data_IF_907197334017
#
_entry.id   IF_907197334017
#
_cell.length_a   1.000
_cell.length_b   1.000
_cell.length_c   1.000
_cell.angle_alpha   90.00
_cell.angle_beta   90.00
_cell.angle_gamma   90.00
#
_symmetry.space_group_name_H-M   'P 1'
#
loop_
_entity.id
_entity.type
_entity.pdbx_description
1 polymer ?
#
# COMPACT_ATOMS: atom_id res chain seq x y z
N UNK A 1 -20.82 -17.57 -2.44
CA UNK A 1 -19.96 -16.62 -3.33
C UNK A 1 -19.29 -15.93 -2.37
N UNK A 2 -18.28 -15.40 -1.94
CA UNK A 2 -17.58 -14.21 -1.39
C UNK A 2 -17.97 -12.73 -2.21
N UNK A 3 -18.93 -11.97 -1.32
CA UNK A 3 -18.84 -10.85 -2.65
C UNK A 3 -17.20 -9.96 -1.89
N UNK A 4 -16.68 -8.79 -2.65
CA UNK A 4 -15.59 -8.13 -2.50
C UNK A 4 -15.37 -7.03 -3.13
N UNK A 5 -15.60 -5.68 -2.12
CA UNK A 5 -15.63 -4.46 -2.48
C UNK A 5 -14.40 -3.54 -2.43
N UNK A 6 -13.74 -2.98 -3.43
CA UNK A 6 -12.02 -2.91 -3.92
C UNK A 6 -12.39 -1.29 -4.04
N UNK A 7 -12.49 -0.07 -2.69
CA UNK A 7 -12.01 1.34 -2.96
C UNK A 7 -10.88 1.85 -3.23
N UNK A 8 -11.03 2.17 -4.46
CA UNK A 8 -9.55 2.82 -5.17
C UNK A 8 -8.61 1.35 -5.59
N UNK A 9 -9.38 1.06 -7.54
CA UNK A 9 -8.98 -0.07 -7.91
C UNK A 9 -8.19 0.30 -8.74
N UNK A 10 -6.88 0.66 -8.46
CA UNK A 10 -5.93 1.11 -9.22
C UNK A 10 -5.18 -0.17 -9.35
N UNK A 11 -3.66 0.18 -9.45
CA UNK A 11 -2.56 -1.00 -9.75
C UNK A 11 -2.62 -2.30 -8.27
N UNK A 12 -2.86 -1.93 -7.22
CA UNK A 12 -3.02 -2.88 -6.10
C UNK A 12 -4.40 -3.33 -6.28
N UNK A 13 -5.54 -2.57 -6.62
CA UNK A 13 -6.53 -2.90 -6.40
C UNK A 13 -7.11 -4.10 -8.02
N UNK A 14 -7.01 -3.85 -9.15
CA UNK A 14 -6.72 -4.76 -10.03
C UNK A 14 -5.80 -6.36 -9.89
N UNK A 15 -5.28 -5.81 -9.46
CA UNK A 15 -4.72 -7.63 -8.79
C UNK A 15 -5.33 -7.95 -8.18
N UNK A 16 -5.30 -7.90 -7.08
CA UNK A 16 -6.31 -8.00 -5.62
C UNK A 16 -7.47 -8.34 -6.33
N UNK A 17 -8.34 -7.88 -7.26
CA UNK A 17 -9.44 -8.22 -8.06
C UNK A 17 -9.27 -9.84 -8.80
N UNK A 18 -8.45 -9.50 -9.56
CA UNK A 18 -8.16 -10.55 -10.39
C UNK A 18 -7.80 -11.77 -9.88
N UNK A 19 -7.45 -11.87 -8.39
CA UNK A 19 -7.04 -13.06 -7.72
C UNK A 19 -8.50 -13.52 -7.11
N UNK A 20 -9.20 -12.53 -6.86
CA UNK A 20 -10.55 -13.03 -6.12
C UNK A 20 -11.75 -13.57 -6.88
N UNK A 21 -11.50 -12.87 -8.56
CA UNK A 21 -12.42 -13.46 -9.56
C UNK A 21 -11.66 -15.23 -9.62
N UNK A 22 -10.45 -14.71 -9.84
CA UNK A 22 -9.77 -16.31 -9.94
C UNK A 22 -10.42 -17.58 -8.46
N UNK A 23 -10.60 -16.85 -7.67
CA UNK A 23 -11.18 -18.06 -6.35
C UNK A 23 -12.85 -17.98 -6.43
N UNK A 24 -13.27 -17.17 -7.41
CA UNK A 24 -14.59 -17.64 -8.02
C UNK A 24 -15.58 -16.29 -6.98
N UNK A 25 -15.16 -15.22 -6.24
CA UNK A 25 -15.92 -14.25 -5.85
C UNK A 25 -16.45 -13.27 -6.66
N UNK A 26 -17.37 -12.72 -6.23
CA UNK A 26 -18.25 -11.43 -7.46
C UNK A 26 -16.85 -10.45 -6.77
N UNK A 27 -16.59 -9.18 -7.76
CA UNK A 27 -15.79 -8.21 -7.09
C UNK A 27 -16.20 -7.42 -8.07
N UNK A 28 -17.04 -6.11 -6.91
CA UNK A 28 -17.08 -4.21 -7.59
C UNK A 28 -15.52 -3.79 -7.06
N UNK A 29 -15.24 -3.18 -8.05
CA UNK A 29 -14.12 -2.34 -8.26
C UNK A 29 -14.43 -0.75 -8.52
N UNK A 30 -14.01 0.30 -6.75
CA UNK A 30 -14.40 1.12 -6.96
C UNK A 30 -13.31 2.52 -7.60
N UNK A 31 -13.59 3.10 -8.51
CA UNK A 31 -12.74 4.34 -9.14
C UNK A 31 -13.63 5.62 -9.69
N UNK A 32 -12.48 6.58 -9.12
CA UNK A 32 -13.05 7.94 -9.87
C UNK A 32 -14.01 8.98 -11.25
N UNK A 33 -12.80 7.53 -12.22
CA UNK A 33 -13.07 8.65 -13.34
C UNK A 33 -12.93 7.24 -14.28
N UNK A 34 -13.20 7.20 -15.95
CA UNK A 34 -13.15 6.84 -16.83
C UNK A 34 -12.18 5.71 -17.13
N UNK A 35 -10.93 6.38 -17.59
CA UNK A 35 -9.62 4.84 -17.96
C UNK A 35 -10.01 3.98 -16.63
N UNK A 36 -9.69 4.34 -15.27
CA UNK A 36 -9.69 3.40 -14.60
C UNK A 36 -10.60 2.66 -14.69
N UNK A 37 -12.16 2.80 -15.36
CA UNK A 37 -13.05 2.07 -14.83
C UNK A 37 -13.19 0.94 -16.52
N UNK A 38 -12.25 1.31 -17.42
CA UNK A 38 -12.36 0.90 -18.34
C UNK A 38 -11.34 -0.32 -18.17
N UNK A 39 -10.32 -0.06 -17.31
CA UNK A 39 -9.46 -1.28 -16.67
C UNK A 39 -9.96 -1.91 -15.78
N UNK A 40 -10.90 -1.86 -14.84
CA UNK A 40 -11.28 -2.24 -14.09
C UNK A 40 -12.49 -3.33 -14.94
N UNK A 41 -13.20 -3.02 -16.15
CA UNK A 41 -14.14 -3.53 -16.50
C UNK A 41 -13.49 -4.62 -17.42
N UNK A 42 -12.29 -4.61 -18.05
CA UNK A 42 -11.30 -5.34 -19.22
C UNK A 42 -10.79 -6.35 -18.40
N UNK A 43 -10.51 -5.80 -16.90
CA UNK A 43 -9.97 -6.90 -15.58
C UNK A 43 -11.22 -8.05 -15.29
N UNK A 44 -12.75 -7.96 -16.04
CA UNK A 44 -13.70 -8.87 -15.61
C UNK A 44 -14.58 -7.93 -14.10
N UNK A 45 -14.00 -7.15 -13.64
CA UNK A 45 -14.47 -6.53 -12.47
C UNK A 45 -15.58 -5.71 -12.50
N UNK A 46 -16.43 -5.58 -11.96
CA UNK A 46 -17.78 -5.18 -11.90
C UNK A 46 -17.27 -3.31 -11.53
N UNK A 47 -17.39 -2.42 -12.50
CA UNK A 47 -16.64 -1.12 -12.17
C UNK A 47 -18.15 -0.08 -11.76
N UNK A 48 -17.63 0.76 -10.55
CA UNK A 48 -18.63 1.19 -9.90
C UNK A 48 -18.14 3.12 -10.17
N UNK A 49 -18.07 4.08 -9.89
CA UNK A 49 -17.45 5.51 -10.43
C UNK A 49 -18.35 6.08 -9.07
N UNK A 50 -17.42 6.52 -8.25
CA UNK A 50 -17.41 7.02 -6.63
C UNK A 50 -16.22 8.38 -7.03
N UNK A 51 -16.49 9.27 -7.40
CA UNK A 51 -15.83 10.40 -6.56
C UNK A 51 -15.91 11.14 -5.00
N UNK A 52 -14.21 10.36 -4.21
CA UNK A 52 -14.34 10.32 -3.21
C UNK A 52 -13.70 11.86 -2.57
N UNK A 53 -13.60 12.50 -3.76
CA UNK A 53 -12.81 14.23 -3.25
C UNK A 53 -13.99 15.28 -3.31
N UNK A 54 -15.44 14.63 -4.05
CA UNK A 54 -16.69 15.48 -4.31
C UNK A 54 -17.50 15.59 -2.89
N UNK A 55 -18.09 16.22 -2.58
CA UNK A 55 -19.42 16.33 -1.16
C UNK A 55 -20.40 15.24 -2.06
N UNK A 56 -21.17 14.53 -1.30
CA UNK A 56 -22.16 14.22 -2.22
C UNK A 56 -23.21 14.82 -3.15
N UNK A 57 -23.48 14.55 -4.12
CA UNK A 57 -24.74 15.21 -4.64
C UNK A 57 -25.44 14.08 -5.95
N UNK A 58 -26.64 15.02 -6.99
CA UNK A 58 -26.78 13.94 -8.00
C UNK A 58 -25.69 13.61 -8.67
N UNK A 59 -25.93 12.30 -8.83
CA UNK A 59 -24.93 11.60 -9.32
C UNK A 59 -23.26 11.07 -8.79
N UNK A 60 -23.20 11.55 -7.64
CA UNK A 60 -22.26 11.29 -6.78
C UNK A 60 -22.17 11.11 -5.73
N UNK A 61 -23.87 10.07 -5.41
CA UNK A 61 -23.47 9.25 -4.02
C UNK A 61 -22.73 8.35 -3.56
N UNK A 62 -22.90 7.77 -2.54
CA UNK A 62 -22.43 6.45 -2.34
C UNK A 62 -22.72 5.26 -3.64
N UNK A 63 -21.88 4.37 -4.10
CA UNK A 63 -22.52 3.27 -4.38
C UNK A 63 -23.44 2.34 -3.93
N UNK A 64 -24.28 1.89 -5.00
CA UNK A 64 -25.51 1.08 -4.42
C UNK A 64 -24.44 -0.15 -4.91
N UNK A 65 -23.93 -0.75 -3.83
CA UNK A 65 -22.86 -2.34 -3.68
C UNK A 65 -23.88 -2.65 -2.36
N UNK A 66 -23.35 -4.24 -2.46
CA UNK A 66 -23.87 -5.18 -1.46
C UNK A 66 -22.59 -4.64 -0.32
N UNK A 67 -22.70 -4.72 0.23
CA UNK A 67 -22.56 -4.37 1.49
C UNK A 67 -22.18 -5.30 2.30
N UNK A 68 -22.78 -6.18 2.78
CA UNK A 68 -23.52 -6.91 3.76
C UNK A 68 -22.66 -8.50 3.35
N UNK A 69 -22.20 -8.42 4.39
CA UNK A 69 -21.03 -10.26 4.45
C UNK A 69 -19.81 -9.91 3.44
N UNK A 70 -19.68 -8.41 3.11
CA UNK A 70 -18.37 -8.56 1.89
C UNK A 70 -17.19 -8.17 2.57
N UNK A 71 -16.21 -8.15 1.59
CA UNK A 71 -14.88 -7.80 2.01
C UNK A 71 -14.38 -6.31 1.55
N UNK A 72 -14.50 -6.02 2.40
CA UNK A 72 -14.22 -4.20 1.53
C UNK A 72 -12.42 -4.09 1.88
N UNK A 73 -11.92 -3.96 0.79
CA UNK A 73 -10.59 -3.54 0.88
C UNK A 73 -10.55 -1.69 0.54
N UNK A 74 -9.99 -0.62 1.32
CA UNK A 74 -9.62 0.55 0.80
C UNK A 74 -8.09 0.71 0.40
N UNK A 75 -8.03 0.82 -0.93
CA UNK A 75 -6.59 1.12 -1.20
C UNK A 75 -6.40 2.69 -1.50
N UNK A 76 -7.39 3.49 -1.40
CA UNK A 76 -7.06 5.07 -1.75
C UNK A 76 -6.18 5.43 -0.86
N UNK A 77 -5.43 6.26 -1.25
CA UNK A 77 -4.16 7.43 -0.61
C UNK A 77 -5.29 8.66 -0.16
N UNK A 78 -4.99 8.85 0.73
CA UNK A 78 -4.95 10.11 1.76
C UNK A 78 -5.22 11.76 0.84
N UNK A 79 -5.51 12.81 0.52
CA UNK A 79 -5.54 13.62 -0.27
C UNK A 79 -4.20 14.28 0.12
N UNK A 80 -3.41 15.10 -0.70
CA UNK A 80 -2.17 15.39 -0.70
C UNK A 80 -2.28 16.68 0.55
N UNK A 81 -2.79 17.39 0.48
CA UNK A 81 -3.10 18.64 1.87
C UNK A 81 -4.23 18.15 3.16
N UNK A 82 -3.82 18.83 3.98
CA UNK A 82 -4.94 18.39 5.47
C UNK A 82 -4.19 17.77 6.36
N UNK A 83 -5.21 17.55 7.31
CA UNK A 83 -4.09 16.50 8.59
C UNK A 83 -5.48 15.61 8.53
N UNK A 84 -5.98 15.30 8.13
CA UNK A 84 -7.58 13.86 8.18
C UNK A 84 -7.72 13.70 6.82
N UNK A 85 -8.14 12.57 6.32
CA UNK A 85 -8.56 11.89 5.23
C UNK A 85 -10.26 11.51 4.98
N UNK A 86 -10.23 13.15 4.48
CA UNK A 86 -11.84 12.75 3.98
C UNK A 86 -12.39 11.92 3.38
N UNK A 87 -11.56 11.59 2.35
CA UNK A 87 -11.87 10.51 1.26
C UNK A 87 -12.47 9.27 2.29
N UNK A 88 -11.56 8.91 3.30
CA UNK A 88 -12.11 7.51 3.74
C UNK A 88 -13.65 7.82 4.50
N UNK A 89 -13.23 9.17 5.61
CA UNK A 89 -14.64 9.35 6.12
C UNK A 89 -15.71 9.60 5.42
N UNK A 90 -15.96 9.52 3.73
CA UNK A 90 -16.73 10.05 2.81
C UNK A 90 -16.74 8.18 2.98
N UNK A 91 -15.58 7.38 2.59
CA UNK A 91 -16.23 6.31 2.44
C UNK A 91 -17.19 5.56 3.68
N UNK A 92 -16.05 5.59 4.88
CA UNK A 92 -16.95 5.35 5.70
C UNK A 92 -18.45 5.73 5.93
N UNK A 93 -18.66 6.78 5.43
CA UNK A 93 -20.22 7.74 5.64
C UNK A 93 -21.22 6.49 4.97
N UNK A 94 -20.50 6.54 3.39
CA UNK A 94 -21.39 5.75 2.56
C UNK A 94 -21.54 4.24 2.52
N UNK A 95 -21.02 3.61 3.76
CA UNK A 95 -21.42 2.21 4.04
C UNK A 95 -22.95 2.01 4.44
N UNK A 96 -23.29 1.21 3.72
CA UNK A 96 -24.86 1.19 3.99
C UNK A 96 -25.16 -0.24 4.34
N UNK A 97 -24.91 -1.20 5.77
CA UNK A 97 -24.96 -2.57 5.97
C UNK A 97 -23.87 -3.16 6.78
N UNK A 98 -23.71 -4.35 6.65
CA UNK A 98 -22.45 -4.53 7.83
C UNK A 98 -21.53 -5.19 7.12
N UNK A 99 -20.70 -4.99 6.55
CA UNK A 99 -19.42 -5.47 5.77
C UNK A 99 -18.85 -6.87 6.94
N UNK A 100 -18.40 -7.77 6.24
CA UNK A 100 -17.22 -8.91 6.65
C UNK A 100 -16.06 -8.42 7.76
N UNK A 101 -15.98 -7.53 6.58
CA UNK A 101 -14.17 -7.13 7.13
C UNK A 101 -14.26 -5.61 6.53
N UNK A 102 -13.48 -4.65 7.23
CA UNK A 102 -12.84 -3.92 6.16
C UNK A 102 -11.14 -3.77 6.20
N UNK A 103 -10.35 -4.27 4.93
CA UNK A 103 -8.81 -4.07 5.38
C UNK A 103 -8.20 -2.87 4.47
N UNK A 104 -7.65 -1.71 5.35
CA UNK A 104 -7.30 -0.74 4.93
C UNK A 104 -5.99 -0.83 4.64
N UNK A 105 -5.64 -0.57 3.55
CA UNK A 105 -3.78 0.06 2.98
C UNK A 105 -2.91 1.24 4.11
N UNK A 106 -2.74 0.85 4.74
CA UNK A 106 -1.67 2.08 5.27
C UNK A 106 -0.26 2.09 4.96
N UNK A 107 0.60 2.31 5.91
CA UNK A 107 2.05 2.37 5.21
C UNK A 107 3.00 2.69 6.44
N UNK A 108 4.07 1.68 6.31
CA UNK A 108 5.20 2.11 7.24
C UNK A 108 6.17 2.81 7.69
N UNK A 109 5.17 4.09 7.04
CA UNK A 109 5.51 5.24 7.25
C UNK A 109 5.20 6.09 8.25
N UNK A 110 4.04 5.66 8.50
CA UNK A 110 3.92 5.78 10.57
C UNK A 110 4.58 5.77 11.62
N UNK A 111 5.75 4.60 11.30
CA UNK A 111 6.67 4.79 12.39
C UNK A 111 7.70 5.92 12.31
N UNK A 112 7.78 6.54 11.40
CA UNK A 112 8.87 7.59 11.04
C UNK A 112 10.31 7.01 11.09
N UNK A 113 10.96 7.83 11.98
CA UNK A 113 12.15 7.66 11.88
C UNK A 113 12.97 6.84 13.02
N UNK A 114 13.34 5.29 13.02
CA UNK A 114 14.05 5.19 13.81
C UNK A 114 15.89 5.30 13.59
N UNK A 115 16.41 6.01 12.42
CA UNK A 115 17.66 5.91 12.66
C UNK A 115 18.12 4.31 12.03
N UNK A 116 17.56 4.07 11.45
CA UNK A 116 17.76 2.31 10.54
C UNK A 116 17.50 1.24 11.63
N UNK A 117 17.25 1.29 13.07
CA UNK A 117 16.87 0.54 14.46
C UNK A 117 15.35 -0.34 14.12
N UNK A 118 15.35 -1.41 14.52
CA UNK A 118 13.57 -2.23 13.90
C UNK A 118 12.88 -1.65 14.72
N UNK A 119 11.53 -1.98 13.93
CA UNK A 119 10.07 -1.44 14.44
C UNK A 119 9.72 -2.95 14.34
N UNK A 120 8.11 -2.88 15.05
CA UNK A 120 7.18 -3.55 15.01
C UNK A 120 6.02 -3.17 15.19
N UNK A 121 4.84 -3.98 15.15
CA UNK A 121 3.38 -3.01 15.13
C UNK A 121 3.02 -2.93 16.75
N UNK A 122 3.67 -3.31 17.83
CA UNK A 122 3.85 -2.86 19.44
C UNK A 122 4.95 -1.47 19.35
N UNK A 123 5.33 -1.41 18.82
CA UNK A 123 6.20 0.03 18.30
C UNK A 123 5.32 0.97 18.15
N UNK A 124 5.31 2.48 19.03
CA UNK A 124 4.60 3.34 19.24
C UNK A 124 4.92 4.30 17.82
N UNK A 125 3.85 4.37 17.22
CA UNK A 125 3.98 5.29 15.65
C UNK A 125 4.12 6.90 16.16
N UNK A 126 5.42 7.08 15.37
CA UNK A 126 6.16 8.49 15.45
C UNK A 126 5.93 9.18 14.33
N UNK A 127 5.26 9.24 13.44
CA UNK A 127 5.19 10.11 11.60
C UNK A 127 5.44 11.55 11.78
N UNK A 128 6.85 11.80 10.86
CA UNK A 128 7.65 12.50 10.70
C UNK A 128 6.95 13.74 9.48
N UNK A 129 6.50 13.15 8.18
CA UNK A 129 5.55 13.68 7.15
C UNK A 129 3.52 13.67 7.21
N UNK A 130 3.60 14.78 6.51
CA UNK A 130 2.16 15.02 7.06
C UNK A 130 1.13 14.04 5.86
N UNK A 131 1.57 13.22 5.06
CA UNK A 131 1.28 12.24 4.45
C UNK A 131 1.46 10.91 5.60
N UNK A 132 2.35 10.85 6.33
CA UNK A 132 2.15 9.69 7.42
C UNK A 132 1.26 9.47 8.67
N UNK A 133 1.42 11.00 9.02
CA UNK A 133 0.24 11.32 10.23
C UNK A 133 -0.98 11.17 9.78
N UNK A 134 -1.56 11.84 8.38
CA UNK A 134 -2.83 11.47 7.64
C UNK A 134 -3.52 9.97 7.55
N UNK A 135 -1.78 9.37 7.42
CA UNK A 135 -2.11 7.64 7.69
C UNK A 135 -2.69 7.11 8.66
N UNK A 136 -1.94 7.54 9.81
CA UNK A 136 -2.73 7.74 11.15
C UNK A 136 -3.55 7.74 11.71
N UNK A 137 -3.81 9.17 11.07
CA UNK A 137 -5.22 9.63 11.26
C UNK A 137 -6.07 8.59 11.20
N UNK A 138 -6.25 7.87 9.98
CA UNK A 138 -7.11 7.06 9.51
C UNK A 138 -7.13 5.70 9.71
N UNK A 139 -6.02 5.15 10.55
CA UNK A 139 -6.34 4.06 11.20
C UNK A 139 -6.83 4.21 12.31
N UNK A 140 -6.93 5.25 12.98
CA UNK A 140 -7.37 5.36 14.24
C UNK A 140 -8.63 5.47 13.55
N UNK A 141 -9.92 6.52 12.90
CA UNK A 141 -11.05 6.36 12.58
C UNK A 141 -11.49 5.40 12.03
N UNK A 142 -10.83 4.36 11.32
CA UNK A 142 -11.09 3.14 11.15
C UNK A 142 -11.46 2.33 12.57
N UNK A 143 -10.57 2.11 13.14
CA UNK A 143 -10.95 1.56 14.47
C UNK A 143 -11.92 1.60 15.00
N UNK A 144 -12.04 3.19 15.64
CA UNK A 144 -13.36 4.03 16.22
C UNK A 144 -14.75 3.46 15.22
N UNK A 145 -14.59 3.29 14.15
CA UNK A 145 -15.84 2.94 13.00
C UNK A 145 -15.96 1.89 13.12
N UNK A 146 -14.78 1.09 13.25
CA UNK A 146 -15.87 -0.85 13.26
C UNK A 146 -16.20 -0.58 14.22
N UNK A 147 -15.58 -0.49 15.39
CA UNK A 147 -16.28 -0.56 16.84
C UNK A 147 -17.43 -0.14 17.09
N UNK A 148 -18.00 0.98 16.38
CA UNK A 148 -19.39 1.57 16.35
C UNK A 148 -20.03 0.50 15.65
N UNK A 149 -19.46 0.00 14.20
CA UNK A 149 -20.37 -1.11 13.31
C UNK A 149 -20.41 -2.37 13.65
N UNK A 150 -19.88 -2.71 14.75
CA UNK A 150 -19.42 -4.14 14.89
C UNK A 150 -18.55 -4.91 13.89
N UNK A 151 -18.13 -4.27 13.20
CA UNK A 151 -17.36 -4.76 11.86
C UNK A 151 -16.01 -5.06 12.30
N UNK A 152 -15.36 -6.16 11.90
CA UNK A 152 -13.87 -6.44 11.90
C UNK A 152 -13.03 -5.54 11.16
N UNK A 153 -12.02 -5.50 11.29
CA UNK A 153 -10.54 -4.89 10.90
C UNK A 153 -9.50 -5.56 10.63
N UNK A 154 -8.58 -5.17 9.49
CA UNK A 154 -7.45 -4.92 9.95
C UNK A 154 -6.42 -4.02 8.62
N UNK A 155 -5.68 -3.32 9.40
CA UNK A 155 -4.94 -2.33 8.86
C UNK A 155 -3.36 -3.06 8.52
N UNK A 156 -3.28 -2.79 7.14
CA UNK A 156 -2.09 -3.27 6.91
C UNK A 156 -1.13 -2.08 6.21
N UNK A 157 0.31 -2.50 7.53
CA UNK A 157 0.87 -0.83 7.19
C UNK A 157 2.25 -1.40 5.83
N UNK A 158 1.90 -1.17 4.75
CA UNK A 158 2.56 -1.08 3.50
C UNK A 158 3.83 -0.67 3.12
N UNK A 159 4.36 -1.59 2.90
CA UNK A 159 6.07 -1.02 3.25
C UNK A 159 5.97 -0.03 0.99
N UNK A 160 6.87 0.24 0.74
CA UNK A 160 7.51 0.51 -0.55
C UNK A 160 7.03 -0.80 -1.68
N UNK A 161 5.85 -0.23 -2.60
CA UNK A 161 5.55 -1.24 -3.24
C UNK A 161 6.19 -0.95 -4.63
N UNK A 162 6.68 -2.27 -5.07
CA UNK A 162 7.27 -2.68 -6.03
C UNK A 162 6.68 -3.36 -7.48
N UNK A 163 6.97 -4.06 -8.42
CA UNK A 163 6.75 -4.82 -9.65
C UNK A 163 6.64 -4.20 -11.10
N UNK A 164 6.11 -4.84 -11.77
CA UNK A 164 5.21 -4.71 -13.09
C UNK A 164 5.46 -3.26 -13.07
N UNK A 165 6.20 -2.72 -14.28
CA UNK A 165 5.71 -1.03 -14.48
C UNK A 165 6.03 -0.25 -13.18
N UNK A 166 6.78 -0.42 -12.05
CA UNK A 166 6.92 0.33 -11.11
C UNK A 166 8.68 -0.01 -10.60
N UNK A 167 9.18 -0.40 -11.62
CA UNK A 167 10.96 -0.48 -11.13
C UNK A 167 11.30 0.82 -11.94
N UNK A 168 12.60 1.08 -11.04
CA UNK A 168 12.76 2.91 -11.34
C UNK A 168 13.64 3.02 -12.82
N UNK A 169 13.23 2.18 -13.92
CA UNK A 169 14.01 2.01 -15.30
C UNK A 169 14.47 3.62 -15.86
N UNK A 170 13.29 4.15 -15.94
CA UNK A 170 13.44 5.49 -16.61
C UNK A 170 14.19 6.38 -15.40
N UNK A 171 14.14 6.63 -14.59
CA UNK A 171 15.06 6.88 -13.48
C UNK A 171 16.78 6.64 -13.82
N UNK A 172 17.09 5.12 -14.08
CA UNK A 172 18.61 4.56 -14.35
C UNK A 172 19.15 4.67 -15.54
N UNK A 173 17.89 5.07 -16.72
CA UNK A 173 18.42 5.51 -18.58
C UNK A 173 18.16 6.82 -18.07
N UNK A 174 17.92 7.62 -17.24
CA UNK A 174 18.24 9.14 -17.20
C UNK A 174 19.44 9.68 -16.32
N UNK A 175 20.40 8.58 -15.75
CA UNK A 175 21.45 8.54 -15.31
C UNK A 175 21.16 9.39 -13.87
N UNK A 176 19.86 9.31 -13.21
CA UNK A 176 19.74 9.92 -11.89
C UNK A 176 20.32 9.76 -11.00
N UNK A 177 21.29 10.62 -10.06
CA UNK A 177 22.52 10.08 -8.89
C UNK A 177 21.72 9.02 -7.80
N UNK A 178 22.53 8.19 -7.62
CA UNK A 178 21.80 7.64 -6.44
C UNK A 178 23.18 8.04 -4.94
N UNK A 179 22.54 8.02 -3.51
CA UNK A 179 23.11 8.40 -2.70
C UNK A 179 24.72 6.91 -2.71
N UNK A 180 25.82 7.43 -2.21
CA UNK A 180 26.59 6.63 -2.01
C UNK A 180 26.41 5.57 -0.97
N UNK A 181 26.89 3.83 -1.24
CA UNK A 181 26.10 3.03 -0.53
C UNK A 181 26.37 2.92 0.78
N UNK A 182 27.63 3.73 1.29
CA UNK A 182 28.15 3.74 2.50
C UNK A 182 27.43 4.50 3.48
N UNK A 183 26.53 5.17 2.82
CA UNK A 183 25.25 6.76 3.02
C UNK A 183 24.11 6.46 3.11
N UNK A 184 24.06 5.74 2.50
CA UNK A 184 22.75 4.48 2.01
C UNK A 184 22.01 4.13 3.32
N UNK A 185 20.74 4.34 3.66
CA UNK A 185 20.20 3.53 4.83
C UNK A 185 18.86 2.53 4.28
N UNK A 186 18.92 2.40 5.27
CA UNK A 186 17.56 0.66 5.18
C UNK A 186 16.22 1.17 4.66
N UNK A 187 15.63 0.66 3.63
CA UNK A 187 14.42 0.95 3.37
C UNK A 187 13.24 -0.46 2.94
N UNK A 188 12.43 -0.15 3.10
CA UNK A 188 11.29 -1.64 3.10
C UNK A 188 10.82 -1.74 2.16
N UNK A 189 10.95 -2.79 1.56
CA UNK A 189 9.68 -2.76 -0.04
C UNK A 189 8.53 -4.20 0.74
N UNK A 190 8.07 -4.08 -0.89
CA UNK A 190 7.29 -5.22 -0.90
C UNK A 190 6.66 -5.67 -2.46
N UNK A 191 6.97 -6.74 -3.07
CA UNK A 191 6.63 -7.00 -4.50
C UNK A 191 5.17 -6.90 -4.35
N UNK A 192 4.18 -6.55 -5.42
CA UNK A 192 2.66 -6.08 -5.32
C UNK A 192 2.05 -7.58 -5.32
N UNK A 193 2.36 -8.65 -5.86
CA UNK A 193 1.89 -10.04 -5.53
C UNK A 193 1.81 -10.53 -4.63
N UNK A 194 2.97 -10.27 -3.59
CA UNK A 194 3.21 -10.63 -2.22
C UNK A 194 2.10 -9.62 -1.57
N UNK A 195 2.34 -8.63 -1.97
CA UNK A 195 1.25 -7.63 -0.94
C UNK A 195 -0.26 -8.09 -1.49
N UNK A 196 -0.71 -8.34 -2.74
CA UNK A 196 -2.02 -9.04 -3.13
C UNK A 196 -2.18 -10.12 -2.10
N UNK A 197 -1.29 -10.84 -2.13
CA UNK A 197 -1.24 -12.32 -1.12
C UNK A 197 -1.92 -12.25 0.50
N UNK A 198 -0.81 -11.28 0.57
CA UNK A 198 -1.05 -10.61 2.18
C UNK A 198 -2.58 -9.77 2.23
N UNK A 199 -3.00 -8.60 1.25
CA UNK A 199 -4.67 -8.35 1.56
C UNK A 199 -5.34 -9.47 1.31
N UNK A 200 -5.43 -10.89 0.57
CA UNK A 200 -6.01 -12.34 0.80
C UNK A 200 -6.07 -12.61 2.23
N UNK A 201 -5.02 -12.99 2.27
CA UNK A 201 -4.82 -13.47 3.97
C UNK A 201 -5.55 -12.27 4.98
N UNK A 202 -5.25 -10.88 5.34
CA UNK A 202 -6.02 -9.69 6.21
C UNK A 202 -7.54 -10.32 5.55
N UNK A 203 -8.31 -10.44 4.56
CA UNK A 203 -9.41 -10.73 4.29
C UNK A 203 -10.34 -11.93 4.93
N UNK A 204 -9.37 -12.78 5.02
CA UNK A 204 -10.21 -14.47 5.22
C UNK A 204 -9.75 -15.15 6.53
N UNK A 205 -8.10 -14.24 6.98
CA UNK A 205 -7.81 -15.19 8.16
C UNK A 205 -8.66 -14.44 9.40
N UNK A 206 -8.99 -15.51 10.34
CA UNK A 206 -9.44 -15.03 11.77
C UNK A 206 -8.34 -14.40 12.76
N UNK A 207 -6.89 -14.92 12.35
CA UNK A 207 -5.96 -14.19 12.92
C UNK A 207 -5.56 -12.77 12.82
N UNK A 208 -6.24 -12.32 11.68
CA UNK A 208 -6.28 -10.36 11.32
C UNK A 208 -7.14 -9.43 11.74
N UNK A 209 -8.32 -10.44 12.67
CA UNK A 209 -9.35 -9.73 13.17
C UNK A 209 -9.03 -8.60 14.13
N UNK A 210 -9.38 -7.36 14.37
CA UNK A 210 -8.70 -6.24 14.78
C UNK A 210 -7.00 -5.84 15.10
N UNK A 211 -6.61 -6.38 13.89
CA UNK A 211 -4.86 -6.48 13.86
C UNK A 211 -4.60 -5.74 13.34
N UNK A 212 -3.40 -4.91 13.54
CA UNK A 212 -2.25 -4.23 12.37
C UNK A 212 -1.74 -5.18 12.04
N UNK A 213 -0.77 -5.11 11.02
CA UNK A 213 0.01 -5.80 10.12
C UNK A 213 1.16 -4.88 9.39
N UNK A 214 2.60 -5.17 9.79
CA UNK A 214 3.49 -5.16 8.53
C UNK A 214 3.31 -5.63 7.33
N UNK A 215 3.53 -4.93 6.06
CA UNK A 215 3.66 -5.78 4.78
C UNK A 215 4.97 -5.67 4.51
N UNK A 216 5.64 -6.14 4.56
CA UNK A 216 7.15 -6.28 3.61
C UNK A 216 7.85 -7.64 3.36
N UNK A 217 9.10 -7.36 2.70
CA UNK A 217 9.29 -8.46 2.10
C UNK A 217 10.75 -9.20 2.90
N UNK A 218 10.73 -8.48 4.18
CA UNK A 218 11.98 -8.67 5.43
C UNK A 218 13.58 -8.32 4.80
N UNK A 219 13.56 -7.49 3.70
CA UNK A 219 14.58 -7.34 3.28
C UNK A 219 15.21 -5.96 3.81
N UNK A 220 16.74 -5.99 4.58
CA UNK A 220 17.05 -4.66 5.27
C UNK A 220 17.92 -3.72 3.72
N UNK A 221 17.64 -4.18 2.85
CA UNK A 221 18.36 -3.44 1.33
C UNK A 221 17.73 -1.66 1.28
N UNK A 222 19.10 -1.21 1.19
CA UNK A 222 19.11 0.43 0.94
C UNK A 222 18.48 0.25 -0.66
N UNK A 223 18.12 1.92 -0.37
CA UNK A 223 17.58 2.51 -1.32
C UNK A 223 18.30 2.15 -3.01
N UNK A 224 19.96 2.64 -2.13
CA UNK A 224 21.24 2.18 -3.48
C UNK A 224 21.22 1.04 -3.50
N UNK A 225 21.29 0.06 -3.03
CA UNK A 225 21.36 -1.36 -3.82
C UNK A 225 20.09 -1.52 -4.27
N UNK A 226 18.79 -1.12 -4.04
CA UNK A 226 17.93 -1.98 -4.85
C UNK A 226 17.83 -1.03 -6.29
N UNK A 227 18.47 0.26 -6.33
CA UNK A 227 18.72 0.91 -7.95
C UNK A 227 19.70 -0.03 -8.18
N UNK A 228 20.66 -0.48 -7.69
CA UNK A 228 22.34 -0.96 -8.28
C UNK A 228 21.55 -2.71 -8.70
N UNK A 229 20.81 -3.17 -7.85
CA UNK A 229 20.60 -4.48 -8.42
C UNK A 229 19.38 -4.20 -9.62
N UNK A 230 18.41 -3.46 -9.90
CA UNK A 230 17.00 -3.19 -10.52
C UNK A 230 18.35 -3.25 -12.24
N UNK A 231 19.55 -2.10 -11.83
CA UNK A 231 20.29 -1.62 -13.02
C UNK A 231 21.32 -3.22 -13.63
N UNK A 232 21.62 -4.14 -12.65
CA UNK A 232 22.22 -4.41 -13.02
C UNK A 232 21.54 -5.94 -13.69
N UNK A 233 20.19 -6.27 -13.08
CA UNK A 233 19.17 -6.98 -13.41
C UNK A 233 18.68 -7.00 -14.85
N UNK A 234 18.36 -5.50 -15.12
CA UNK A 234 17.83 -4.88 -16.33
C UNK A 234 18.86 -4.60 -17.74
N UNK A 235 19.90 -4.77 -17.11
CA UNK A 235 21.42 -4.89 -18.16
C UNK A 235 21.37 -2.89 -18.67
N UNK A 236 21.01 -2.33 -17.51
CA UNK A 236 21.43 -1.19 -17.25
C UNK A 236 22.64 -0.55 -16.80
N UNK A 237 22.96 0.49 -17.18
CA UNK A 237 24.32 1.50 -16.09
C UNK A 237 24.03 1.76 -14.95
N UNK A 238 25.20 1.37 -13.89
CA UNK A 238 24.88 1.91 -12.97
C UNK A 238 24.73 3.21 -12.68
N UNK A 239 23.45 3.65 -11.75
CA UNK A 239 23.57 5.36 -11.30
C UNK A 239 24.85 5.95 -11.11
N UNK A 240 25.03 7.53 -11.39
CA UNK A 240 26.41 8.07 -10.42
C UNK A 240 26.06 7.97 -9.16
N UNK A 241 26.89 8.21 -7.74
CA UNK A 241 26.82 8.25 -6.71
C UNK A 241 27.20 9.96 -6.27
N UNK A 242 26.16 10.39 -5.59
CA UNK A 242 26.21 11.36 -4.38
C UNK A 242 26.58 11.56 -3.29
N UNK A 243 26.78 12.42 -2.52
CA UNK A 243 26.72 12.20 -1.11
C UNK A 243 24.86 12.33 0.05
N UNK A 244 24.73 11.80 0.38
CA UNK A 244 23.42 12.03 1.50
C UNK A 244 22.71 13.67 1.39
N UNK A 245 23.96 14.35 1.69
CA UNK A 245 24.01 16.05 1.66
C UNK A 245 23.31 16.65 0.40
N UNK A 246 23.86 15.97 -0.43
CA UNK A 246 23.99 16.23 -1.83
C UNK A 246 22.59 16.12 -1.99
N UNK A 247 22.39 15.16 -1.97
CA UNK A 247 21.15 14.20 -2.18
C UNK A 247 19.78 15.55 -1.73
N UNK A 248 19.99 15.64 -0.37
CA UNK A 248 19.22 16.31 0.69
C UNK A 248 18.92 17.74 -0.15
N UNK A 249 19.63 18.37 -0.35
CA UNK A 249 20.07 19.59 -1.10
C UNK A 249 19.10 19.65 -2.52
N UNK A 250 19.19 18.78 -3.54
CA UNK A 250 18.83 18.41 -4.70
C UNK A 250 17.63 17.53 -5.00
N UNK A 251 16.76 16.72 -4.03
CA UNK A 251 15.67 16.45 -3.96
C UNK A 251 14.15 17.25 -3.82
N UNK A 252 13.47 16.86 -4.42
CA UNK A 252 12.24 17.26 -4.00
C UNK A 252 11.29 17.21 -2.24
N UNK A 253 11.01 17.85 -1.77
CA UNK A 253 10.78 17.59 -0.60
C UNK A 253 9.63 16.36 -0.27
N UNK A 254 9.14 16.14 -0.96
CA UNK A 254 8.35 14.83 -1.60
C UNK A 254 9.25 13.27 -1.75
N UNK A 255 10.54 13.80 -2.40
CA UNK A 255 11.48 12.34 -3.05
C UNK A 255 12.26 12.31 -1.96
N UNK A 256 12.56 13.24 -0.91
CA UNK A 256 13.21 13.36 0.27
C UNK A 256 12.55 12.77 1.21
N UNK A 257 11.39 12.59 1.35
CA UNK A 257 10.33 11.86 2.15
C UNK A 257 10.48 10.51 2.18
N UNK A 258 10.80 9.72 1.58
CA UNK A 258 10.99 8.52 1.04
C UNK A 258 12.52 7.68 1.50
N UNK A 259 13.41 8.76 1.80
CA UNK A 259 14.77 8.76 1.81
C UNK A 259 14.97 9.25 3.17
N UNK A 260 14.73 10.24 3.57
CA UNK A 260 14.86 10.68 4.77
C UNK A 260 14.91 9.98 6.37
N UNK A 261 14.06 9.29 6.08
CA UNK A 261 13.86 8.46 6.92
C UNK A 261 14.21 6.56 7.16
N UNK A 262 15.24 6.39 8.18
CA UNK A 262 15.42 4.84 8.07
C UNK A 262 14.79 3.81 9.14
N UNK A 263 14.52 2.82 9.03
CA UNK A 263 14.34 1.93 10.02
C UNK A 263 13.93 0.47 9.36
N UNK A 264 14.04 -0.54 9.89
CA UNK A 264 13.86 -1.94 9.67
C UNK A 264 12.29 -2.56 9.64
N UNK A 265 11.34 -2.68 9.31
CA UNK A 265 10.04 -3.33 9.10
C UNK A 265 9.89 -4.66 9.84
N UNK A 266 9.47 -5.35 10.75
CA UNK A 266 9.56 -6.68 10.91
C UNK A 266 8.15 -7.55 10.52
N UNK A 267 8.36 -8.34 10.21
CA UNK A 267 7.33 -8.81 8.88
C UNK A 267 6.79 -9.94 9.54
N UNK A 268 7.33 -10.76 10.92
CA UNK A 268 6.74 -12.66 11.13
C UNK A 268 5.56 -12.14 11.52
N UNK A 269 4.72 -10.84 11.88
CA UNK A 269 3.02 -11.28 12.09
C UNK A 269 2.43 -11.63 10.88
N UNK A 270 3.16 -10.82 9.60
CA UNK A 270 2.34 -11.58 8.25
C UNK A 270 2.94 -12.82 8.02
N UNK A 271 4.18 -13.19 8.73
CA UNK A 271 4.90 -14.63 7.60
C UNK A 271 4.25 -15.98 8.98
N UNK A 272 4.60 -15.51 10.02
CA UNK A 272 3.93 -16.27 11.02
C UNK A 272 3.13 -16.51 11.77
N UNK A 273 2.48 -15.49 11.84
CA UNK A 273 0.96 -15.62 13.00
C UNK A 273 -0.32 -15.47 11.64
N UNK A 274 0.28 -14.79 10.65
CA UNK A 274 -0.96 -14.96 9.22
C UNK A 274 -0.55 -16.05 8.54
N UNK A 275 0.73 -16.63 8.29
CA UNK A 275 1.22 -17.81 7.94
C UNK A 275 1.53 -17.49 6.28
N UNK A 276 1.54 -16.16 5.66
CA UNK A 276 2.04 -15.91 4.39
C UNK A 276 2.63 -15.71 3.65
N UNK A 277 3.25 -16.73 3.06
CA UNK A 277 4.37 -17.37 2.38
C UNK A 277 4.30 -16.29 1.26
N UNK A 278 5.49 -15.69 1.36
CA UNK A 278 6.23 -14.52 0.70
C UNK A 278 6.93 -15.47 -0.86
N UNK A 279 6.76 -14.87 -2.08
CA UNK A 279 7.15 -15.81 -2.99
C UNK A 279 8.54 -14.89 -3.50
N UNK A 280 8.81 -13.71 -3.04
CA UNK A 280 9.74 -12.71 -4.08
C UNK A 280 10.12 -11.89 -2.25
N UNK A 281 10.48 -12.79 -1.57
CA UNK A 281 11.43 -12.64 0.00
C UNK A 281 12.87 -12.15 -0.52
N UNK A 282 13.42 -13.21 -2.17
CA UNK A 282 14.60 -12.66 -2.54
C UNK A 282 14.11 -11.71 -3.27
N UNK A 283 15.27 -10.54 -3.23
CA UNK A 283 14.55 -9.25 -3.60
C UNK A 283 15.62 -9.34 -5.43
N UNK A 284 16.20 -10.22 -5.73
CA UNK A 284 16.47 -10.29 -7.48
C UNK A 284 15.90 -11.32 -8.12
N UNK A 285 14.84 -12.35 -7.19
CA UNK A 285 13.93 -12.61 -7.88
C UNK A 285 12.68 -11.81 -8.20
N UNK A 286 12.17 -11.04 -7.02
CA UNK A 286 11.14 -10.26 -7.27
C UNK A 286 11.33 -9.10 -8.38
N UNK A 287 12.71 -8.27 -8.32
CA UNK A 287 12.99 -7.77 -9.59
C UNK A 287 12.59 -8.03 -11.27
N UNK A 288 13.48 -9.71 -11.48
CA UNK A 288 13.26 -10.43 -12.36
C UNK A 288 11.50 -10.70 -12.50
N UNK A 289 10.94 -10.69 -11.64
CA UNK A 289 9.33 -10.97 -12.10
C UNK A 289 8.65 -9.42 -12.31
N UNK A 290 9.38 -8.42 -12.02
CA UNK A 290 8.81 -7.47 -12.50
C UNK A 290 9.34 -6.36 -13.59
N UNK A 291 10.10 -7.34 -14.71
CA UNK A 291 10.60 -6.69 -15.30
C UNK A 291 9.43 -7.17 -16.74
#
# INVERSE_FOLDING_TARGET
>A
MRSIVIIGCGYTGLRLGARWLAQGASVVGVAMRGASLDDISLAGITPVAWNLDAPPRDGNCAPVVDWDASIVYYCVPPPPAGSADPRLARCLAGVVGRPQRLVYLSTTGVYGDHGGGRVDEATTPAPRTPRAARRLAAETAINAWAQAQGVSWCVLRVAGIYGPERLPLERLRRGEPAIRPEEATPTNRIQVDDLVTACVAAGVSSRADRRIVNVCDGSDASSTEFLLRVARIAGLPAPPFVSRAAAQATLTASAWSFLGESRRVDNRRLTEELGVALAFHDLDVGIRASL
#
